data_IF_669048699870
#
_entry.id   IF_669048699870
#
_cell.length_a   1.000
_cell.length_b   1.000
_cell.length_c   1.000
_cell.angle_alpha   90.00
_cell.angle_beta   90.00
_cell.angle_gamma   90.00
#
_symmetry.space_group_name_H-M   'P 1'
#
loop_
_entity.id
_entity.type
_entity.pdbx_description
1 polymer ?
#
# COMPACT_ATOMS: atom_id res chain seq x y z
N UNK A 1 -26.95 -50.44 -20.77
CA UNK A 1 -25.43 -49.92 -21.07
C UNK A 1 -25.94 -48.47 -21.42
N UNK A 2 -25.58 -47.60 -20.94
CA UNK A 2 -25.97 -46.12 -21.07
C UNK A 2 -25.40 -45.37 -20.58
N UNK A 3 -24.05 -44.71 -20.46
CA UNK A 3 -23.00 -44.26 -19.98
C UNK A 3 -22.74 -42.99 -19.53
N UNK A 4 -22.42 -42.82 -18.18
CA UNK A 4 -22.23 -41.26 -17.89
C UNK A 4 -21.38 -40.18 -18.35
N UNK A 5 -21.38 -39.49 -19.13
CA UNK A 5 -20.80 -38.07 -18.89
C UNK A 5 -19.93 -37.50 -17.81
N UNK A 6 -18.88 -37.51 -17.65
CA UNK A 6 -18.58 -36.79 -16.09
C UNK A 6 -18.42 -34.85 -16.24
N UNK A 7 -18.39 -34.38 -15.79
CA UNK A 7 -18.98 -33.32 -16.03
C UNK A 7 -17.42 -32.51 -15.25
N UNK A 8 -16.48 -32.28 -16.29
CA UNK A 8 -15.14 -31.98 -15.58
C UNK A 8 -15.36 -30.18 -14.58
N UNK A 9 -14.93 -30.72 -13.53
CA UNK A 9 -15.21 -29.22 -12.42
C UNK A 9 -13.63 -28.20 -13.26
N UNK A 10 -14.06 -27.24 -13.88
CA UNK A 10 -13.33 -26.25 -14.28
C UNK A 10 -13.01 -25.44 -12.27
N UNK A 11 -11.72 -25.45 -12.07
CA UNK A 11 -11.00 -24.70 -11.19
C UNK A 11 -11.33 -23.23 -11.50
N UNK A 12 -11.42 -22.33 -10.79
CA UNK A 12 -11.78 -20.98 -10.73
C UNK A 12 -10.41 -20.17 -10.09
N UNK A 13 -9.54 -19.81 -11.34
CA UNK A 13 -8.43 -19.17 -11.72
C UNK A 13 -8.93 -17.31 -10.95
N UNK A 14 -8.44 -17.15 -9.50
CA UNK A 14 -8.22 -16.09 -8.72
C UNK A 14 -6.75 -16.32 -8.45
N UNK A 15 -6.51 -14.65 -9.55
CA UNK A 15 -4.87 -14.63 -9.92
C UNK A 15 -4.66 -13.50 -9.02
N UNK A 16 -3.56 -12.91 -8.34
CA UNK A 16 -3.03 -12.10 -7.42
C UNK A 16 -1.52 -12.15 -8.30
N UNK A 17 -1.46 -10.50 -8.29
CA UNK A 17 -0.20 -10.23 -9.00
C UNK A 17 0.18 -8.72 -8.00
N UNK A 18 1.73 -9.53 -7.31
CA UNK A 18 2.09 -8.22 -6.45
C UNK A 18 2.92 -7.47 -7.29
N UNK A 19 2.66 -6.52 -8.43
CA UNK A 19 3.38 -5.64 -8.31
C UNK A 19 4.94 -5.13 -7.65
N UNK A 20 5.82 -6.02 -7.34
CA UNK A 20 7.06 -5.07 -6.48
C UNK A 20 7.82 -4.33 -7.09
N UNK A 21 7.87 -4.28 -8.11
CA UNK A 21 8.87 -3.62 -9.43
C UNK A 21 8.16 -2.06 -10.00
N UNK A 22 8.91 -1.33 -8.92
CA UNK A 22 8.83 0.40 -9.01
C UNK A 22 10.20 0.82 -8.40
N UNK A 23 11.21 0.37 -9.44
CA UNK A 23 12.03 0.98 -8.53
C UNK A 23 12.30 2.48 -9.47
N UNK A 24 12.41 3.22 -8.94
CA UNK A 24 12.34 4.67 -9.56
C UNK A 24 14.12 5.18 -9.87
N UNK A 25 14.53 5.44 -10.68
CA UNK A 25 15.36 5.57 -11.52
C UNK A 25 15.06 7.02 -12.26
N UNK A 26 15.46 8.05 -11.55
CA UNK A 26 14.87 9.31 -12.03
C UNK A 26 16.58 10.16 -12.48
N UNK A 27 17.02 10.05 -13.43
CA UNK A 27 18.13 11.06 -14.17
C UNK A 27 18.25 12.06 -14.89
N UNK A 28 18.01 13.29 -14.55
CA UNK A 28 17.75 14.58 -14.78
C UNK A 28 19.24 15.20 -14.96
N UNK A 29 19.66 15.34 -16.86
CA UNK A 29 20.69 15.78 -17.37
C UNK A 29 20.37 16.54 -18.51
N UNK A 30 20.67 17.97 -17.70
CA UNK A 30 20.57 18.99 -18.30
C UNK A 30 22.10 19.70 -18.88
N UNK A 31 22.19 20.50 -19.99
CA UNK A 31 23.05 21.34 -20.09
C UNK A 31 23.71 21.09 -22.00
N UNK A 32 24.14 22.38 -22.43
CA UNK A 32 23.54 23.70 -23.41
C UNK A 32 24.04 23.99 -23.87
N UNK A 33 22.89 25.40 -24.69
CA UNK A 33 23.36 25.85 -26.23
C UNK A 33 24.02 25.71 -27.17
N UNK A 34 23.51 26.41 -28.05
CA UNK A 34 23.98 27.05 -29.34
C UNK A 34 22.87 27.68 -30.11
N UNK A 35 23.09 28.83 -30.44
CA UNK A 35 22.38 30.12 -31.26
C UNK A 35 22.49 29.43 -32.50
N UNK A 36 21.83 29.89 -33.51
CA UNK A 36 21.89 30.49 -34.64
C UNK A 36 21.20 30.33 -36.13
N UNK A 37 19.88 30.69 -36.80
CA UNK A 37 19.89 31.69 -38.17
C UNK A 37 19.44 30.58 -39.28
N UNK A 38 17.79 31.16 -40.18
CA UNK A 38 17.90 31.55 -40.98
C UNK A 38 17.18 29.94 -42.15
N UNK A 39 15.97 29.66 -42.68
CA UNK A 39 15.07 30.46 -42.62
C UNK A 39 13.77 29.76 -44.05
N UNK A 40 12.32 30.31 -44.31
CA UNK A 40 11.47 30.53 -45.56
C UNK A 40 10.68 29.16 -44.87
N UNK A 41 9.58 29.81 -45.58
CA UNK A 41 8.58 29.22 -46.12
C UNK A 41 7.87 28.31 -46.86
N UNK A 42 6.68 27.59 -46.42
CA UNK A 42 5.13 27.49 -46.98
C UNK A 42 4.22 26.62 -46.23
N UNK A 43 3.16 26.58 -46.17
CA UNK A 43 2.10 25.95 -46.17
C UNK A 43 1.97 24.68 -45.60
N UNK A 44 0.95 24.15 -44.87
CA UNK A 44 -0.43 23.65 -44.83
C UNK A 44 -0.63 22.91 -43.37
N UNK A 45 -1.91 23.26 -43.16
CA UNK A 45 -2.96 22.42 -42.44
C UNK A 45 -3.07 21.47 -41.30
N UNK A 46 -3.25 22.03 -39.70
CA UNK A 46 -4.28 21.50 -39.32
C UNK A 46 -4.62 22.40 -37.99
N UNK A 47 -6.12 21.83 -37.05
CA UNK A 47 -6.62 22.42 -36.65
C UNK A 47 -6.41 23.21 -34.99
N UNK A 48 -7.20 24.23 -34.63
CA UNK A 48 -7.16 24.59 -33.12
C UNK A 48 -8.29 23.93 -32.64
N UNK A 49 -8.13 23.74 -31.33
CA UNK A 49 -8.91 23.58 -30.37
C UNK A 49 -10.20 24.45 -30.14
N UNK A 50 -11.37 23.73 -29.91
CA UNK A 50 -12.84 24.60 -29.42
C UNK A 50 -12.84 24.90 -27.85
N UNK A 51 -12.93 26.73 -28.60
CA UNK A 51 -13.36 27.89 -27.15
C UNK A 51 -14.74 27.09 -26.84
N UNK A 52 -14.68 27.86 -25.40
CA UNK A 52 -15.54 27.46 -24.38
C UNK A 52 -16.90 28.14 -24.79
N UNK A 53 -18.23 27.46 -24.51
CA UNK A 53 -19.99 28.53 -25.01
C UNK A 53 -20.02 28.90 -23.89
N UNK A 54 -20.05 30.20 -24.01
CA UNK A 54 -21.00 31.59 -22.80
C UNK A 54 -22.11 31.46 -23.57
N UNK A 55 -23.11 30.82 -22.22
CA UNK A 55 -24.24 31.00 -22.43
C UNK A 55 -24.92 32.19 -22.24
N UNK A 56 -25.51 32.62 -23.38
CA UNK A 56 -26.93 33.93 -22.88
C UNK A 56 -28.21 33.56 -22.08
N UNK A 57 -28.40 34.37 -20.95
CA UNK A 57 -29.79 34.84 -20.64
C UNK A 57 -30.21 35.71 -20.62
N UNK A 58 -31.39 36.41 -21.17
CA UNK A 58 -32.36 37.49 -21.72
C UNK A 58 -33.10 37.91 -19.92
N UNK A 59 -33.28 39.00 -19.91
CA UNK A 59 -33.71 39.56 -18.79
C UNK A 59 -35.29 39.53 -18.68
N UNK A 60 -35.65 38.93 -17.70
CA UNK A 60 -37.47 39.39 -17.49
C UNK A 60 -37.51 40.21 -16.15
N UNK A 61 -38.07 41.38 -15.89
CA UNK A 61 -38.49 42.18 -15.25
C UNK A 61 -39.99 41.48 -14.33
N UNK A 62 -39.72 41.42 -12.84
CA UNK A 62 -40.79 41.72 -12.26
C UNK A 62 -40.34 41.67 -10.74
N UNK A 63 -41.00 42.36 -9.51
CA UNK A 63 -40.45 43.05 -8.48
C UNK A 63 -40.72 42.11 -7.01
N UNK A 64 -39.66 42.53 -6.33
CA UNK A 64 -39.58 41.68 -5.13
C UNK A 64 -40.69 42.32 -4.25
N UNK A 65 -41.32 41.40 -3.16
CA UNK A 65 -41.84 41.78 -2.19
C UNK A 65 -40.95 41.96 -0.87
N UNK A 66 -42.02 42.76 0.02
CA UNK A 66 -41.15 43.79 1.48
C UNK A 66 -40.49 42.36 2.46
N UNK A 67 -39.24 42.93 2.68
CA UNK A 67 -38.55 41.69 3.81
C UNK A 67 -38.96 42.73 4.91
N UNK A 68 -39.88 41.69 5.75
CA UNK A 68 -39.72 41.94 7.23
C UNK A 68 -38.41 41.54 8.03
N UNK A 69 -38.33 42.47 8.95
CA UNK A 69 -36.65 42.28 9.96
C UNK A 69 -37.39 41.17 11.21
N UNK A 70 -36.21 40.46 11.19
CA UNK A 70 -36.26 39.33 12.09
C UNK A 70 -35.18 40.11 12.84
N UNK A 71 -35.49 40.09 14.07
CA UNK A 71 -35.56 40.26 15.47
C UNK A 71 -34.00 39.18 15.91
N UNK A 72 -33.12 39.34 16.71
CA UNK A 72 -32.40 37.67 17.67
C UNK A 72 -32.91 37.93 18.64
N UNK A 73 -33.81 37.02 18.91
CA UNK A 73 -34.21 36.32 19.81
C UNK A 73 -32.97 35.75 20.86
N UNK A 74 -32.71 36.35 22.57
CA UNK A 74 -32.01 36.23 23.35
C UNK A 74 -32.55 34.94 24.33
N UNK A 75 -31.79 33.94 23.98
CA UNK A 75 -32.36 32.72 24.58
C UNK A 75 -31.62 32.98 26.38
N UNK A 76 -32.20 32.35 27.64
CA UNK A 76 -32.05 32.71 28.20
C UNK A 76 -30.74 31.55 28.89
N UNK A 77 -29.49 31.79 29.91
CA UNK A 77 -28.28 31.24 30.32
C UNK A 77 -29.04 29.81 31.35
N UNK A 78 -28.95 28.80 31.03
CA UNK A 78 -29.30 27.67 32.21
C UNK A 78 -27.61 28.10 33.15
N UNK A 79 -28.21 27.72 34.22
CA UNK A 79 -27.08 28.11 35.47
C UNK A 79 -26.15 26.87 35.69
N UNK A 80 -24.58 27.57 35.22
CA UNK A 80 -23.22 26.48 35.63
C UNK A 80 -23.44 26.05 37.12
N UNK A 81 -23.25 24.55 37.39
CA UNK A 81 -22.92 23.60 38.52
C UNK A 81 -21.67 23.48 38.08
N UNK A 82 -20.78 24.16 38.97
CA UNK A 82 -19.23 23.69 39.50
C UNK A 82 -18.62 22.53 39.00
N UNK A 83 -17.36 22.78 38.09
CA UNK A 83 -16.75 21.95 37.48
C UNK A 83 -15.73 20.97 38.49
N UNK A 84 -15.95 19.64 38.76
CA UNK A 84 -14.96 18.71 39.20
C UNK A 84 -13.84 18.57 38.47
N UNK A 85 -13.16 18.76 39.21
CA UNK A 85 -11.56 18.33 38.28
C UNK A 85 -11.39 17.44 38.04
N UNK A 86 -11.18 16.67 37.19
CA UNK A 86 -11.18 15.11 36.51
C UNK A 86 -9.57 15.15 36.81
N UNK A 87 -9.07 13.54 36.78
CA UNK A 87 -7.64 12.97 37.29
C UNK A 87 -6.90 13.26 35.99
N UNK A 88 -5.75 13.03 36.03
CA UNK A 88 -5.23 13.00 34.58
C UNK A 88 -5.45 11.10 34.40
N UNK A 89 -5.62 11.73 32.82
CA UNK A 89 -5.79 10.44 31.82
C UNK A 89 -4.74 9.82 31.97
N UNK A 90 -4.49 8.45 32.35
CA UNK A 90 -3.48 7.43 32.46
C UNK A 90 -3.37 7.34 30.56
N UNK A 91 -2.09 7.34 29.95
CA UNK A 91 -2.11 6.72 28.34
C UNK A 91 -2.30 5.55 28.70
N UNK A 92 -4.10 5.17 27.80
CA UNK A 92 -4.28 4.10 27.71
C UNK A 92 -3.14 3.68 26.23
N UNK A 93 -3.09 2.40 26.62
CA UNK A 93 -2.02 0.94 25.78
C UNK A 93 -3.15 1.01 24.53
N UNK A 94 -2.58 1.78 23.95
CA UNK A 94 -3.11 1.66 21.99
C UNK A 94 -2.95 0.21 21.49
N UNK A 95 -3.57 -0.43 21.98
CA UNK A 95 -3.93 -2.02 21.18
C UNK A 95 -3.29 -1.80 19.87
N UNK A 96 -2.26 -2.14 19.48
CA UNK A 96 -1.76 -1.77 18.15
C UNK A 96 -2.49 -2.71 17.17
N UNK A 97 -3.28 -2.68 16.60
CA UNK A 97 -4.19 -3.12 15.72
C UNK A 97 -2.92 -4.13 14.49
N UNK A 98 -2.10 -5.55 14.69
CA UNK A 98 -1.45 -5.69 13.53
C UNK A 98 -1.95 -5.32 12.31
N UNK A 99 -0.74 -4.92 11.60
CA UNK A 99 -0.52 -4.72 10.20
C UNK A 99 -0.55 -5.76 9.21
N UNK A 100 -1.22 -6.12 8.10
CA UNK A 100 -1.03 -7.20 7.19
C UNK A 100 0.29 -7.37 7.02
N UNK A 101 0.75 -8.82 6.84
CA UNK A 101 1.89 -9.30 6.31
C UNK A 101 1.95 -9.61 4.78
N UNK A 102 3.19 -9.83 4.11
CA UNK A 102 2.83 -10.53 2.95
C UNK A 102 2.04 -11.55 2.46
N UNK A 103 1.93 -12.42 3.11
CA UNK A 103 1.22 -13.75 3.13
C UNK A 103 -0.66 -13.04 3.37
N UNK A 104 -0.87 -12.28 3.73
CA UNK A 104 -2.37 -11.84 4.61
C UNK A 104 -2.68 -11.43 3.30
N UNK A 105 -1.96 -10.61 2.41
CA UNK A 105 -1.71 -9.47 1.23
C UNK A 105 -2.14 -10.56 -0.08
N UNK A 106 -1.80 -11.73 0.21
CA UNK A 106 -1.91 -12.87 -1.04
C UNK A 106 -2.94 -13.77 -0.75
N UNK A 107 -3.49 -13.79 0.59
CA UNK A 107 -4.65 -14.70 1.07
C UNK A 107 -5.97 -14.44 1.05
N UNK A 108 -5.77 -13.55 1.98
CA UNK A 108 -7.10 -12.80 2.81
C UNK A 108 -8.02 -12.12 1.64
N UNK A 109 -7.61 -11.67 0.66
CA UNK A 109 -8.39 -11.16 -0.85
C UNK A 109 -9.09 -12.19 -0.88
N UNK A 110 -8.33 -12.86 -1.33
CA UNK A 110 -8.79 -13.97 -2.14
C UNK A 110 -10.64 -14.92 -1.68
N UNK A 111 -9.80 -15.13 -0.13
CA UNK A 111 -10.69 -16.15 0.42
C UNK A 111 -12.04 -15.18 0.90
N UNK A 112 -11.89 -13.87 1.09
CA UNK A 112 -12.77 -13.19 0.85
C UNK A 112 -13.39 -12.49 -0.01
N UNK A 113 -13.19 -12.70 -1.26
CA UNK A 113 -13.91 -12.74 -2.85
C UNK A 113 -14.31 -13.97 -2.71
N UNK A 114 -14.13 -15.13 -2.49
CA UNK A 114 -15.22 -16.58 -2.70
C UNK A 114 -16.03 -16.53 -1.17
N UNK A 115 -16.01 -16.11 0.03
CA UNK A 115 -17.04 -16.42 0.95
C UNK A 115 -17.41 -15.46 0.13
N UNK A 116 -17.50 -14.06 0.32
CA UNK A 116 -18.45 -12.91 -0.38
C UNK A 116 -19.47 -13.36 -1.99
N UNK A 117 -18.37 -13.84 -2.57
CA UNK A 117 -19.34 -14.24 -3.79
C UNK A 117 -20.07 -15.61 -3.48
N UNK A 118 -19.92 -16.38 -2.83
CA UNK A 118 -21.11 -17.34 -2.28
C UNK A 118 -22.12 -17.11 -1.76
N UNK A 119 -21.88 -16.41 -0.43
CA UNK A 119 -22.60 -16.34 0.36
C UNK A 119 -23.30 -14.93 0.23
N UNK A 120 -23.72 -13.79 -0.63
CA UNK A 120 -24.18 -12.58 -1.22
C UNK A 120 -23.88 -12.52 -2.79
N UNK A 121 -22.83 -12.42 -3.63
CA UNK A 121 -23.09 -11.99 -4.91
C UNK A 121 -24.39 -13.29 -5.40
N UNK A 122 -23.68 -14.33 -5.62
CA UNK A 122 -24.15 -15.56 -6.15
C UNK A 122 -25.66 -15.74 -5.39
N UNK A 123 -26.00 -15.44 -4.30
CA UNK A 123 -27.74 -15.47 -3.82
C UNK A 123 -28.60 -15.24 -4.37
N UNK A 124 -29.56 -15.31 -4.73
CA UNK A 124 -30.96 -14.90 -4.85
C UNK A 124 -31.70 -13.83 -3.88
N UNK A 125 -32.02 -12.56 -4.27
CA UNK A 125 -32.67 -11.84 -3.41
C UNK A 125 -33.42 -10.92 -3.86
N UNK A 126 -34.49 -10.39 -3.09
CA UNK A 126 -35.50 -9.94 -3.12
C UNK A 126 -35.33 -8.80 -2.21
N UNK A 127 -35.14 -7.45 -2.94
CA UNK A 127 -34.87 -6.25 -1.93
C UNK A 127 -33.58 -7.03 -0.96
N UNK A 128 -33.56 -6.80 0.35
CA UNK A 128 -32.65 -7.17 1.20
C UNK A 128 -33.26 -8.98 1.76
N UNK A 129 -34.08 -9.44 1.20
CA UNK A 129 -34.57 -10.69 1.96
C UNK A 129 -33.71 -11.98 0.70
N UNK A 130 -32.87 -12.74 1.45
CA UNK A 130 -32.40 -13.40 0.81
C UNK A 130 -33.39 -14.99 0.41
N UNK A 131 -33.59 -15.30 -0.71
CA UNK A 131 -34.52 -16.27 -0.77
C UNK A 131 -34.17 -17.33 -1.43
N UNK A 132 -32.58 -17.54 -1.40
CA UNK A 132 -31.95 -19.13 -0.87
C UNK A 132 -32.40 -19.35 0.78
N UNK A 133 -31.97 -20.82 1.16
CA UNK A 133 -32.41 -21.21 2.36
C UNK A 133 -31.24 -20.69 3.15
N UNK A 134 -30.98 -20.69 4.50
CA UNK A 134 -29.99 -20.69 5.39
C UNK A 134 -29.07 -21.90 4.94
N UNK A 135 -27.58 -21.19 5.15
CA UNK A 135 -26.39 -22.36 5.14
C UNK A 135 -26.19 -23.14 3.15
N UNK A 136 -27.67 -22.72 2.29
CA UNK A 136 -27.33 -23.25 1.22
C UNK A 136 -26.34 -22.09 0.42
N UNK A 137 -25.19 -22.58 -0.33
CA UNK A 137 -24.81 -21.76 -1.55
C UNK A 137 -25.49 -21.20 -2.17
N UNK A 138 -25.02 -19.93 -2.70
CA UNK A 138 -25.51 -18.98 -4.05
C UNK A 138 -25.85 -19.97 -5.32
N UNK A 139 -26.38 -19.63 -6.16
CA UNK A 139 -26.43 -20.77 -7.33
C UNK A 139 -26.48 -19.70 -8.95
N UNK A 140 -26.16 -18.37 -8.35
CA UNK A 140 -26.08 -16.95 -9.19
C UNK A 140 -24.90 -17.33 -10.25
N UNK A 141 -24.96 -16.38 -11.70
CA UNK A 141 -23.98 -15.96 -12.07
C UNK A 141 -22.87 -15.48 -11.10
N UNK A 142 -23.13 -14.40 -9.85
CA UNK A 142 -22.06 -13.61 -9.23
C UNK A 142 -21.49 -12.76 -10.03
N UNK A 143 -20.17 -12.49 -9.11
CA UNK A 143 -19.62 -11.51 -9.75
C UNK A 143 -18.77 -12.30 -10.76
N UNK A 144 -17.91 -11.24 -11.58
CA UNK A 144 -17.38 -11.85 -12.76
C UNK A 144 -16.57 -12.62 -12.60
N UNK A 145 -16.06 -14.16 -13.22
CA UNK A 145 -14.82 -14.95 -13.11
C UNK A 145 -13.62 -14.05 -13.31
N UNK A 146 -12.86 -14.80 -11.94
CA UNK A 146 -11.20 -14.32 -12.32
C UNK A 146 -10.87 -12.84 -11.85
N UNK A 147 -11.77 -12.11 -11.01
CA UNK A 147 -11.80 -11.13 -10.12
C UNK A 147 -10.04 -10.92 -9.58
N UNK A 148 -9.12 -10.22 -10.49
CA UNK A 148 -7.84 -10.00 -10.04
C UNK A 148 -7.88 -9.18 -9.05
N UNK A 149 -6.86 -9.33 -8.05
CA UNK A 149 -6.62 -8.35 -6.96
C UNK A 149 -5.01 -8.12 -7.24
N UNK A 150 -4.37 -6.46 -7.46
CA UNK A 150 -3.27 -6.04 -7.33
C UNK A 150 -3.29 -4.65 -6.18
N UNK A 151 -1.57 -5.07 -5.38
CA UNK A 151 -1.06 -3.89 -4.50
C UNK A 151 -0.97 -3.20 -4.92
N UNK A 152 -0.78 -1.72 -4.64
CA UNK A 152 -0.33 -1.27 -5.47
C UNK A 152 0.22 -0.10 -3.90
N UNK A 153 1.44 0.62 -4.33
CA UNK A 153 2.35 1.39 -3.68
C UNK A 153 2.25 2.66 -4.16
N UNK A 154 0.90 2.53 -4.87
CA UNK A 154 1.43 4.24 -6.02
C UNK A 154 -0.02 4.63 -5.43
N UNK A 155 -1.14 3.92 -4.83
CA UNK A 155 -2.55 4.58 -4.39
C UNK A 155 -1.93 5.04 -2.89
N UNK A 156 -1.85 6.14 -3.39
CA UNK A 156 -1.30 7.19 -1.66
C UNK A 156 -3.08 7.68 -1.28
N UNK A 157 -3.74 8.09 -2.11
CA UNK A 157 -5.25 9.32 -1.07
C UNK A 157 -6.54 7.84 -1.17
N UNK A 158 -6.79 7.03 -1.83
CA UNK A 158 -7.44 6.03 -1.61
C UNK A 158 -7.09 4.30 -1.31
N UNK A 159 -8.17 3.84 -0.51
CA UNK A 159 -7.88 2.50 -0.06
C UNK A 159 -7.91 1.75 -1.33
N UNK A 160 -8.84 1.71 -2.37
CA UNK A 160 -8.87 1.33 -3.01
C UNK A 160 -9.48 1.27 -4.54
N UNK A 161 -9.69 0.71 -5.75
CA UNK A 161 -10.34 1.08 -7.02
C UNK A 161 -10.64 -0.54 -7.64
N UNK A 162 -11.97 -0.15 -8.10
CA UNK A 162 -12.04 -1.48 -9.08
C UNK A 162 -12.17 -1.00 -10.55
N UNK A 163 -12.20 -1.74 -11.36
CA UNK A 163 -12.48 -1.49 -12.73
C UNK A 163 -12.36 -3.08 -13.47
N UNK A 164 -13.88 -2.70 -14.41
CA UNK A 164 -14.57 -3.89 -15.01
C UNK A 164 -14.48 -3.43 -16.77
N UNK A 165 -14.41 -4.79 -17.37
CA UNK A 165 -14.34 -4.66 -18.99
C UNK A 165 -15.47 -5.78 -19.16
N UNK A 166 -15.64 -5.45 -19.92
CA UNK A 166 -17.08 -6.38 -21.23
C UNK A 166 -16.39 -6.47 -22.40
N UNK A 167 -16.05 -7.30 -22.98
CA UNK A 167 -15.52 -7.91 -24.37
C UNK A 167 -15.94 -8.65 -24.80
N UNK A 168 -16.94 -8.37 -26.04
CA UNK A 168 -17.83 -9.52 -27.13
C UNK A 168 -17.01 -10.04 -28.29
N UNK A 169 -16.31 -11.38 -28.38
CA UNK A 169 -15.96 -11.75 -29.04
C UNK A 169 -16.31 -12.60 -30.14
N UNK A 170 -16.25 -13.06 -31.42
CA UNK A 170 -16.90 -13.68 -32.30
C UNK A 170 -15.70 -15.08 -32.38
N UNK A 171 -15.53 -16.28 -31.94
CA UNK A 171 -14.84 -17.32 -31.48
C UNK A 171 -14.17 -17.60 -33.03
N UNK A 172 -15.08 -17.91 -33.51
CA UNK A 172 -15.14 -17.77 -35.43
C UNK A 172 -15.43 -16.51 -36.55
N UNK A 173 -15.07 -16.41 -37.94
CA UNK A 173 -16.12 -15.71 -38.73
C UNK A 173 -17.13 -17.10 -39.27
N UNK A 174 -18.31 -16.88 -39.15
CA UNK A 174 -19.56 -17.31 -39.76
C UNK A 174 -20.14 -18.19 -38.57
N UNK A 175 -19.34 -18.43 -36.99
CA UNK A 175 -19.68 -19.08 -35.97
C UNK A 175 -20.81 -17.72 -35.40
N UNK A 176 -22.02 -18.58 -34.95
CA UNK A 176 -23.15 -17.28 -34.29
C UNK A 176 -23.29 -17.27 -32.97
N UNK A 177 -21.87 -18.14 -32.57
CA UNK A 177 -21.66 -18.07 -30.88
C UNK A 177 -20.51 -16.55 -30.55
N UNK A 178 -21.12 -15.67 -29.72
CA UNK A 178 -20.83 -14.49 -29.52
C UNK A 178 -20.52 -14.82 -28.16
N UNK A 179 -18.92 -14.91 -27.27
CA UNK A 179 -18.62 -15.25 -26.11
C UNK A 179 -18.30 -13.86 -25.65
N UNK A 180 -18.54 -13.62 -24.64
CA UNK A 180 -18.75 -12.48 -23.77
C UNK A 180 -17.81 -12.69 -22.87
N UNK A 181 -16.68 -12.14 -22.65
CA UNK A 181 -15.36 -11.86 -21.34
C UNK A 181 -15.61 -10.90 -20.74
N UNK A 182 -15.67 -10.87 -19.50
CA UNK A 182 -15.48 -10.00 -18.32
C UNK A 182 -13.87 -9.80 -17.91
N UNK A 183 -13.60 -8.88 -17.45
CA UNK A 183 -12.22 -8.62 -17.22
C UNK A 183 -12.15 -8.11 -15.61
N UNK A 184 -12.53 -7.76 -14.57
CA UNK A 184 -12.27 -7.36 -13.23
C UNK A 184 -11.22 -7.03 -12.41
N UNK A 185 -10.98 -5.78 -12.10
CA UNK A 185 -9.23 -5.33 -11.28
C UNK A 185 -9.71 -4.68 -10.04
N UNK A 186 -9.38 -5.30 -8.97
CA UNK A 186 -9.53 -4.50 -8.12
C UNK A 186 -7.96 -4.02 -7.38
N UNK A 187 -7.96 -3.11 -7.20
CA UNK A 187 -6.10 -1.76 -6.97
C UNK A 187 -6.44 -2.07 -5.35
N UNK A 188 -5.29 -2.47 -4.89
CA UNK A 188 -5.66 -2.03 -3.12
C UNK A 188 -3.90 -1.67 -2.99
N UNK A 189 -4.09 -0.43 -2.10
CA UNK A 189 -3.06 0.81 -1.13
C UNK A 189 -2.61 -0.41 -0.51
N UNK A 190 -1.41 -0.46 -0.18
CA UNK A 190 -0.55 -1.00 0.56
C UNK A 190 -0.37 -0.21 1.87
N UNK A 191 -0.55 1.18 1.62
CA UNK A 191 -0.23 2.09 2.47
C UNK A 191 -1.52 2.39 3.05
N UNK A 192 -2.71 2.64 2.74
CA UNK A 192 -4.12 3.16 3.06
C UNK A 192 -4.38 1.44 3.68
N UNK A 193 -4.99 0.20 3.05
CA UNK A 193 -5.74 -0.71 3.49
C UNK A 193 -4.51 -1.51 4.25
N UNK A 194 -3.75 -1.41 5.46
CA UNK A 194 -2.86 -2.31 5.80
C UNK A 194 -3.30 -3.18 7.42
N UNK A 195 -4.31 -2.88 7.18
CA UNK A 195 -4.96 -3.70 8.40
C UNK A 195 -5.79 -4.69 7.75
N UNK A 196 -6.03 -5.68 8.70
CA UNK A 196 -7.36 -6.81 8.20
C UNK A 196 -8.89 -6.10 8.22
N UNK A 197 -8.78 -5.27 9.03
CA UNK A 197 -10.73 -5.09 9.23
C UNK A 197 -10.10 -3.79 8.09
N UNK A 198 -9.16 -2.80 7.65
CA UNK A 198 -9.65 -1.62 6.43
C UNK A 198 -9.51 -2.91 5.33
N UNK A 199 -8.88 -4.00 4.88
CA UNK A 199 -8.85 -4.79 3.51
C UNK A 199 -10.17 -5.20 3.76
N UNK A 200 -10.93 -5.83 4.71
CA UNK A 200 -12.34 -6.42 4.62
C UNK A 200 -13.13 -4.98 3.99
N UNK A 201 -13.71 -4.03 4.55
CA UNK A 201 -14.16 -2.95 4.62
C UNK A 201 -14.07 -2.75 3.04
N UNK A 202 -12.83 -2.15 2.77
CA UNK A 202 -12.46 -1.84 1.51
C UNK A 202 -12.77 -2.76 -0.24
N UNK A 203 -12.07 -4.04 0.84
CA UNK A 203 -12.16 -4.67 -0.41
C UNK A 203 -13.84 -5.53 -0.89
N UNK A 204 -14.74 -5.19 0.35
CA UNK A 204 -16.08 -5.71 -0.22
C UNK A 204 -16.63 -4.21 -0.69
N UNK A 205 -16.44 -3.04 -0.61
CA UNK A 205 -16.84 -1.68 -1.02
C UNK A 205 -16.37 -1.97 -2.76
N UNK A 206 -15.35 -2.05 -3.06
CA UNK A 206 -14.57 -2.56 -4.25
C UNK A 206 -15.69 -4.01 -5.24
N UNK A 207 -15.95 -4.82 -4.64
CA UNK A 207 -16.60 -5.75 -4.93
C UNK A 207 -18.11 -5.69 -5.49
N UNK A 208 -18.88 -4.05 -4.02
CA UNK A 208 -19.88 -4.03 -4.62
C UNK A 208 -19.86 -3.00 -5.66
N UNK A 209 -19.14 -2.32 -6.30
CA UNK A 209 -19.02 -1.66 -7.52
C UNK A 209 -18.87 -2.90 -8.71
N UNK A 210 -18.33 -3.92 -8.07
CA UNK A 210 -18.49 -4.65 -9.47
C UNK A 210 -19.52 -5.47 -9.95
N UNK A 211 -20.08 -5.99 -8.38
CA UNK A 211 -21.75 -6.28 -8.38
C UNK A 211 -22.27 -5.29 -9.42
N UNK A 212 -22.74 -4.17 -9.17
CA UNK A 212 -23.59 -3.02 -9.55
C UNK A 212 -23.44 -2.95 -11.16
N UNK A 213 -22.10 -2.96 -11.48
CA UNK A 213 -21.39 -3.10 -13.27
C UNK A 213 -22.15 -4.15 -13.36
N UNK A 214 -21.25 -5.64 -12.77
CA UNK A 214 -21.48 -7.09 -13.60
C UNK A 214 -23.05 -7.78 -13.63
N UNK A 215 -23.24 -7.37 -12.70
CA UNK A 215 -24.93 -7.97 -12.54
C UNK A 215 -25.93 -7.35 -12.80
N UNK A 216 -25.87 -5.67 -11.93
CA UNK A 216 -27.14 -4.94 -12.18
C UNK A 216 -27.09 -3.76 -13.59
N UNK A 217 -25.92 -4.00 -14.12
CA UNK A 217 -25.54 -3.02 -15.39
C UNK A 217 -25.45 -1.63 -14.56
N UNK A 218 -25.17 -1.20 -13.90
CA UNK A 218 -25.57 0.16 -13.14
C UNK A 218 -23.83 0.46 -13.28
N UNK A 219 -23.67 1.66 -13.80
CA UNK A 219 -22.53 2.09 -13.85
C UNK A 219 -22.17 3.70 -13.64
N UNK A 220 -23.55 4.41 -13.60
CA UNK A 220 -23.71 5.64 -12.81
C UNK A 220 -24.98 5.69 -12.27
N UNK A 221 -24.93 6.65 -11.08
CA UNK A 221 -23.75 7.05 -10.64
C UNK A 221 -23.29 6.16 -9.87
N UNK A 222 -21.34 6.13 -9.47
CA UNK A 222 -20.45 4.86 -9.02
C UNK A 222 -21.60 4.55 -7.87
N UNK A 223 -21.87 5.27 -6.68
CA UNK A 223 -22.76 4.66 -5.51
C UNK A 223 -24.00 5.03 -5.27
N UNK A 224 -24.60 4.90 -7.27
CA UNK A 224 -26.28 4.37 -7.21
C UNK A 224 -26.72 3.06 -5.81
N UNK A 225 -28.40 3.13 -6.50
CA UNK A 225 -28.89 2.45 -6.22
C UNK A 225 -28.61 0.95 -5.41
N UNK A 226 -27.93 0.62 -7.00
CA UNK A 226 -27.51 -0.64 -7.35
C UNK A 226 -26.47 -1.03 -6.01
N UNK A 227 -25.56 -0.74 -6.09
CA UNK A 227 -23.94 -0.27 -5.13
C UNK A 227 -24.89 -0.07 -3.99
N UNK A 228 -25.48 0.58 -3.58
CA UNK A 228 -25.80 0.82 -1.69
C UNK A 228 -26.78 -0.66 -1.25
N UNK A 229 -27.79 -1.01 -2.77
CA UNK A 229 -28.39 -2.25 -2.43
C UNK A 229 -27.39 -3.32 -1.90
N UNK A 230 -26.45 -3.78 -2.74
CA UNK A 230 -25.19 -4.79 -2.30
C UNK A 230 -24.42 -4.34 -1.44
N UNK A 231 -24.15 -3.34 -1.12
CA UNK A 231 -23.37 -2.88 0.03
C UNK A 231 -24.07 -3.36 1.71
N UNK A 232 -25.56 -2.86 1.35
CA UNK A 232 -26.52 -3.41 2.24
C UNK A 232 -26.77 -5.29 2.82
N UNK A 233 -26.63 -5.84 1.40
CA UNK A 233 -26.81 -7.26 1.62
C UNK A 233 -25.46 -8.06 2.42
N UNK A 234 -24.26 -7.53 1.47
CA UNK A 234 -22.84 -7.88 2.46
C UNK A 234 -22.77 -7.22 3.72
N UNK A 235 -23.54 -6.14 4.34
CA UNK A 235 -23.29 -5.82 5.73
C UNK A 235 -24.56 -6.62 6.45
N UNK A 236 -25.50 -7.13 5.68
CA UNK A 236 -26.37 -8.02 6.65
C UNK A 236 -25.95 -9.64 6.88
N UNK A 237 -25.17 -9.98 5.73
CA UNK A 237 -24.46 -11.57 5.90
C UNK A 237 -22.88 -11.64 6.43
N UNK A 238 -22.45 -10.43 6.32
CA UNK A 238 -21.23 -10.33 7.10
C UNK A 238 -21.29 -8.93 7.96
N UNK A 239 -21.93 -8.69 9.68
CA UNK A 239 -21.95 -7.42 9.89
C UNK A 239 -21.07 -6.79 10.64
N UNK A 240 -19.86 -7.77 10.61
CA UNK A 240 -18.42 -7.20 10.84
C UNK A 240 -17.75 -6.28 9.35
N UNK A 241 -18.19 -6.37 8.66
CA UNK A 241 -18.09 -5.12 7.12
C UNK A 241 -18.95 -4.11 7.51
N UNK A 242 -18.13 -2.99 7.64
CA UNK A 242 -19.02 -1.83 6.84
C UNK A 242 -18.58 -1.35 5.72
N UNK A 243 -19.66 -0.77 4.73
CA UNK A 243 -19.30 -0.23 3.09
C UNK A 243 -20.29 0.61 3.24
N UNK A 244 -19.55 1.75 3.40
CA UNK A 244 -20.16 3.20 3.19
C UNK A 244 -19.62 3.36 1.52
N UNK A 245 -19.98 5.15 1.48
CA UNK A 245 -19.67 5.43 -0.42
C UNK A 245 -18.35 6.07 -0.17
N UNK A 246 -17.60 6.32 0.89
CA UNK A 246 -16.16 6.83 0.95
C UNK A 246 -15.70 6.34 2.31
N UNK A 247 -14.59 5.83 2.41
CA UNK A 247 -13.59 5.31 3.44
C UNK A 247 -13.22 7.02 3.83
N UNK A 248 -12.66 6.87 5.51
CA UNK A 248 -12.17 7.86 5.97
C UNK A 248 -11.23 6.91 7.04
N UNK A 249 -10.49 6.73 6.33
CA UNK A 249 -9.06 6.07 7.02
C UNK A 249 -8.17 7.28 7.45
N UNK A 250 -7.38 7.39 9.00
CA UNK A 250 -6.43 7.34 8.93
C UNK A 250 -5.24 6.72 8.53
N UNK A 251 -4.79 8.01 7.43
CA UNK A 251 -3.48 7.48 6.76
C UNK A 251 -2.49 8.01 7.72
N UNK A 252 -1.77 6.90 8.03
CA UNK A 252 -0.22 7.57 8.80
C UNK A 252 0.47 7.31 7.41
N UNK A 253 1.10 8.81 8.29
CA UNK A 253 2.21 9.13 7.03
C UNK A 253 3.78 9.42 8.31
N UNK A 254 4.74 8.66 7.52
CA UNK A 254 6.09 8.53 8.12
C UNK A 254 6.88 9.82 8.73
N UNK A 255 6.63 10.94 7.22
CA UNK A 255 7.12 11.63 7.39
C UNK A 255 6.13 12.76 7.36
N UNK A 256 6.24 13.99 8.45
CA UNK A 256 5.02 14.77 8.83
C UNK A 256 6.03 16.07 9.00
N UNK A 257 5.16 17.38 8.47
CA UNK A 257 5.73 18.48 8.59
C UNK A 257 4.44 19.54 8.86
N UNK A 258 4.56 20.05 9.71
CA UNK A 258 3.57 21.16 10.11
C UNK A 258 4.20 22.72 9.95
N UNK A 259 3.06 23.55 9.66
CA UNK A 259 3.17 25.05 9.32
C UNK A 259 3.30 25.59 10.62
N UNK A 260 4.62 26.48 10.48
CA UNK A 260 5.19 27.20 11.58
C UNK A 260 4.56 28.41 12.16
N UNK A 261 3.46 29.27 11.36
CA UNK A 261 2.48 29.90 11.21
C UNK A 261 1.24 29.37 12.27
N UNK A 262 0.80 29.51 13.62
CA UNK A 262 0.05 29.42 14.34
C UNK A 262 -1.22 29.62 13.80
N UNK A 263 -1.18 30.72 12.71
CA UNK A 263 -3.11 31.35 12.09
C UNK A 263 -3.09 29.66 11.14
N UNK A 264 -2.02 29.11 10.91
CA UNK A 264 -1.97 27.95 9.04
C UNK A 264 -2.28 27.06 9.90
N UNK A 265 -1.12 26.96 10.56
CA UNK A 265 -1.17 25.03 11.36
C UNK A 265 -1.00 23.74 10.51
N UNK A 266 -1.02 24.58 9.27
CA UNK A 266 -1.32 22.81 8.06
C UNK A 266 -0.34 22.17 8.51
N UNK A 267 -0.85 20.41 8.36
CA UNK A 267 0.01 19.61 8.76
C UNK A 267 0.52 18.94 7.16
N UNK A 268 1.28 18.48 6.78
CA UNK A 268 1.64 18.31 5.57
C UNK A 268 2.49 16.52 6.20
N UNK A 269 1.38 16.06 5.57
CA UNK A 269 1.88 13.92 5.35
C UNK A 269 2.63 13.69 4.21
N UNK A 270 3.96 13.20 4.14
CA UNK A 270 4.13 12.44 3.05
C UNK A 270 4.63 10.75 3.14
N UNK A 271 4.91 10.08 2.48
CA UNK A 271 5.31 8.79 2.60
C UNK A 271 6.95 8.55 2.23
N UNK A 272 7.44 9.47 1.73
CA UNK A 272 8.95 9.46 1.25
C UNK A 272 9.46 10.53 2.25
N UNK A 273 11.03 10.77 2.71
CA UNK A 273 11.64 12.27 2.11
C UNK A 273 11.41 13.22 1.71
N UNK A 274 10.68 13.82 1.13
CA UNK A 274 10.57 14.00 -0.10
C UNK A 274 10.59 15.87 -0.16
N UNK A 275 10.02 16.44 1.07
CA UNK A 275 10.20 17.47 1.52
C UNK A 275 11.35 18.09 2.46
N UNK A 276 12.38 18.77 1.66
CA UNK A 276 13.16 19.94 2.22
C UNK A 276 13.01 21.17 2.92
N UNK A 277 12.37 20.94 4.43
CA UNK A 277 12.13 22.38 4.67
C UNK A 277 13.32 23.31 4.90
N UNK A 278 14.64 23.51 3.89
CA UNK A 278 15.29 24.73 3.74
C UNK A 278 14.79 25.26 2.49
N UNK A 279 14.41 24.80 1.67
CA UNK A 279 13.55 24.57 0.13
C UNK A 279 12.36 25.04 0.04
N UNK A 280 11.78 24.15 0.87
CA UNK A 280 10.32 24.44 0.49
C UNK A 280 9.57 24.81 1.49
N UNK A 281 8.27 25.54 1.65
CA UNK A 281 7.58 26.37 2.23
C UNK A 281 6.14 26.29 2.15
N UNK A 282 5.13 26.48 3.14
CA UNK A 282 4.10 26.42 3.48
C UNK A 282 3.15 27.47 2.37
N UNK A 283 2.30 27.11 1.74
CA UNK A 283 1.99 28.26 0.84
C UNK A 283 1.43 29.49 1.70
N UNK A 284 1.62 29.68 3.19
CA UNK A 284 1.07 30.84 3.27
C UNK A 284 2.48 31.78 3.32
N UNK A 285 3.47 31.02 2.85
CA UNK A 285 4.86 31.74 2.61
C UNK A 285 5.50 31.56 3.87
N UNK A 286 5.07 30.90 5.06
CA UNK A 286 5.81 30.64 6.31
C UNK A 286 6.58 29.07 6.20
N UNK A 287 7.84 28.92 7.33
CA UNK A 287 8.56 27.63 7.23
C UNK A 287 7.35 26.70 8.03
N UNK A 288 7.99 25.27 7.38
CA UNK A 288 7.68 24.10 7.51
C UNK A 288 8.41 23.19 8.33
N UNK A 289 8.26 22.28 9.89
CA UNK A 289 9.32 21.98 10.73
C UNK A 289 8.67 20.62 10.86
N UNK A 290 9.49 19.23 10.96
CA UNK A 290 9.24 18.15 10.89
C UNK A 290 8.70 17.75 12.20
N UNK A 291 7.27 17.01 12.54
CA UNK A 291 6.64 16.21 13.67
C UNK A 291 6.83 15.09 13.63
N UNK A 292 6.52 14.64 14.95
CA UNK A 292 6.78 13.27 15.04
C UNK A 292 5.34 12.44 14.98
N UNK A 293 4.50 11.70 15.23
CA UNK A 293 3.24 10.67 15.68
C UNK A 293 2.56 11.82 15.98
N UNK A 294 2.89 12.10 17.46
CA UNK A 294 2.01 13.02 18.40
C UNK A 294 1.16 14.05 17.90
N UNK A 295 2.47 14.87 16.94
CA UNK A 295 2.24 15.80 16.48
C UNK A 295 3.30 16.98 16.94
N UNK A 296 4.68 16.68 18.04
CA UNK A 296 5.31 18.07 18.83
C UNK A 296 6.57 17.85 17.80
N UNK A 297 6.77 18.84 17.52
CA UNK A 297 8.09 19.45 16.71
C UNK A 297 9.04 18.50 17.02
N UNK A 298 10.10 17.83 16.39
CA UNK A 298 11.21 17.17 16.35
C UNK A 298 12.36 17.95 16.70
N UNK A 299 12.81 16.92 18.00
CA UNK A 299 14.39 18.04 18.58
C UNK A 299 15.43 18.25 17.75
N UNK A 300 16.03 19.20 17.46
CA UNK A 300 16.78 20.30 16.75
C UNK A 300 16.44 20.69 15.51
N UNK A 301 14.92 21.19 15.25
CA UNK A 301 14.42 21.79 14.59
C UNK A 301 13.16 22.64 15.09
N UNK A 302 12.86 22.96 16.36
CA UNK A 302 12.42 23.56 17.00
C UNK A 302 13.36 24.26 17.71
N UNK A 303 13.85 25.93 17.26
CA UNK A 303 13.97 27.33 17.12
C UNK A 303 13.84 28.04 16.05
N UNK A 304 12.58 29.19 15.77
CA UNK A 304 12.41 29.89 16.75
C UNK A 304 11.12 30.30 16.37
N UNK A 305 10.53 31.37 17.41
CA UNK A 305 11.07 33.02 17.79
C UNK A 305 10.13 33.11 19.01
N UNK A 306 10.56 33.44 20.25
CA UNK A 306 10.62 35.17 20.95
C UNK A 306 11.46 36.56 20.73
N UNK A 307 10.65 37.47 19.78
CA UNK A 307 10.69 38.75 19.95
C UNK A 307 12.24 39.42 19.56
N UNK A 308 12.32 39.92 18.44
CA UNK A 308 13.36 40.58 18.37
C UNK A 308 14.56 40.78 17.63
N UNK A 309 14.54 41.54 16.74
CA UNK A 309 16.15 42.33 16.65
C UNK A 309 17.35 41.31 15.37
N UNK A 310 17.52 42.33 14.62
CA UNK A 310 18.63 42.33 13.48
C UNK A 310 19.67 41.35 13.27
N UNK A 311 20.05 41.47 11.84
CA UNK A 311 21.21 40.60 11.06
C UNK A 311 22.00 39.41 11.80
N UNK A 312 22.20 38.32 11.42
CA UNK A 312 23.61 37.33 11.19
C UNK A 312 23.51 36.53 12.40
N UNK A 313 23.44 35.46 11.84
CA UNK A 313 24.43 34.09 11.40
C UNK A 313 23.99 33.09 11.26
N UNK A 314 24.78 32.46 10.38
CA UNK A 314 24.77 31.27 9.90
C UNK A 314 24.84 29.85 11.14
N UNK A 315 24.04 29.71 11.82
CA UNK A 315 24.55 28.73 12.53
C UNK A 315 25.25 27.05 12.24
N UNK A 316 26.53 27.40 12.62
CA UNK A 316 27.05 26.13 11.81
C UNK A 316 26.47 24.57 12.13
N UNK A 317 26.09 23.90 11.18
CA UNK A 317 25.54 22.52 11.14
C UNK A 317 26.29 21.71 11.84
N UNK A 318 26.43 21.39 13.27
CA UNK A 318 27.35 20.59 14.00
C UNK A 318 26.99 18.92 13.00
N UNK A 319 28.59 19.02 12.29
CA UNK A 319 28.62 17.86 11.48
C UNK A 319 28.08 16.60 11.75
N UNK A 320 27.19 15.75 11.95
CA UNK A 320 26.80 14.49 12.10
C UNK A 320 27.98 13.66 11.88
N UNK A 321 28.56 12.81 13.04
CA UNK A 321 29.91 12.00 12.78
C UNK A 321 28.85 10.37 11.92
N UNK A 322 29.45 10.31 10.76
CA UNK A 322 28.84 9.32 9.60
C UNK A 322 28.80 8.02 10.43
N UNK A 323 28.11 7.36 10.05
CA UNK A 323 28.03 6.07 11.03
C UNK A 323 28.97 4.99 10.03
N UNK A 324 29.56 4.36 11.18
CA UNK A 324 30.28 3.49 10.64
C UNK A 324 30.45 2.47 9.57
N UNK A 325 28.84 2.16 9.23
CA UNK A 325 28.65 1.48 7.91
C UNK A 325 28.49 2.95 6.61
N UNK A 326 28.70 4.34 6.53
CA UNK A 326 29.15 4.90 6.08
C UNK A 326 30.23 4.88 5.41
N UNK A 327 30.90 5.36 6.58
CA UNK A 327 32.36 5.26 6.29
C UNK A 327 32.97 4.15 5.70
N UNK A 328 32.45 2.99 5.95
CA UNK A 328 32.93 1.89 5.33
C UNK A 328 32.85 1.65 4.16
N UNK A 329 31.77 2.29 3.44
CA UNK A 329 30.96 2.25 1.97
C UNK A 329 31.84 3.29 1.41
N UNK A 330 32.01 4.40 2.07
CA UNK A 330 32.45 5.57 1.38
C UNK A 330 34.04 4.72 0.93
N UNK A 331 34.77 4.39 2.26
CA UNK A 331 36.24 3.13 1.47
C UNK A 331 36.13 1.98 0.46
N UNK A 332 35.46 1.20 0.74
CA UNK A 332 35.09 -0.17 -0.16
C UNK A 332 34.60 0.28 -1.71
N UNK A 333 33.73 1.00 -1.41
CA UNK A 333 32.55 1.19 -3.29
C UNK A 333 33.50 1.13 -4.15
N UNK A 334 34.81 2.70 -3.64
CA UNK A 334 35.48 2.73 -5.22
C UNK A 334 36.49 1.01 -5.28
N UNK A 335 36.81 0.25 -4.62
CA UNK A 335 37.50 -0.58 -4.75
C UNK A 335 36.62 -1.45 -5.24
N UNK A 336 35.18 -1.96 -4.84
CA UNK A 336 34.54 -2.82 -5.76
C UNK A 336 34.62 -2.03 -7.18
N UNK A 337 34.13 -0.86 -7.27
CA UNK A 337 34.06 -0.65 -8.52
C UNK A 337 35.28 -1.00 -9.63
N UNK A 338 36.46 -0.58 -8.85
CA UNK A 338 37.65 -0.56 -9.60
C UNK A 338 37.41 -2.11 -10.57
N UNK A 339 37.39 -3.31 -9.19
CA UNK A 339 37.11 -4.48 -9.47
C UNK A 339 36.51 -5.32 -10.16
N UNK A 340 35.37 -4.27 -10.29
CA UNK A 340 33.88 -4.74 -10.97
C UNK A 340 33.56 -3.61 -11.69
N UNK A 341 34.19 -2.91 -12.42
CA UNK A 341 33.54 -1.55 -13.41
C UNK A 341 32.41 -2.02 -14.39
N UNK A 342 31.86 -3.50 -14.78
CA UNK A 342 30.46 -3.34 -15.28
C UNK A 342 29.78 -3.28 -14.49
N UNK A 343 29.86 -3.57 -13.24
CA UNK A 343 28.95 -3.75 -12.26
C UNK A 343 28.01 -2.70 -12.36
N UNK A 344 26.08 -2.98 -12.13
CA UNK A 344 25.26 -1.86 -11.69
C UNK A 344 25.50 -1.07 -10.55
N UNK A 345 25.21 0.12 -9.94
CA UNK A 345 25.24 0.43 -8.45
C UNK A 345 24.46 -0.42 -7.47
N UNK A 346 23.50 -1.04 -8.03
CA UNK A 346 22.99 -2.10 -6.74
C UNK A 346 23.63 -3.08 -6.22
N UNK A 347 24.34 -3.72 -7.50
CA UNK A 347 25.52 -4.95 -6.98
C UNK A 347 26.55 -4.60 -6.56
N UNK A 348 26.96 -3.11 -6.57
CA UNK A 348 28.77 -2.66 -5.53
C UNK A 348 27.83 -2.37 -4.00
N UNK A 349 27.00 -2.19 -3.88
CA UNK A 349 26.03 -1.94 -2.78
C UNK A 349 25.69 -3.27 -2.44
N UNK A 350 25.70 -4.34 -2.92
CA UNK A 350 25.25 -5.92 -2.08
C UNK A 350 26.75 -6.33 -1.97
N UNK A 351 27.82 -6.44 -2.63
CA UNK A 351 29.00 -6.50 -2.20
C UNK A 351 29.63 -5.96 -1.12
N UNK A 352 29.36 -4.63 -1.10
CA UNK A 352 30.08 -3.71 0.01
C UNK A 352 29.39 -4.16 1.49
N UNK A 353 27.82 -4.56 1.55
CA UNK A 353 27.10 -5.04 2.54
C UNK A 353 27.70 -6.53 2.50
N UNK A 354 27.79 -7.81 1.74
CA UNK A 354 28.58 -8.83 2.28
C UNK A 354 30.38 -8.37 3.07
N UNK A 355 30.83 -7.90 2.40
CA UNK A 355 31.88 -7.17 2.80
C UNK A 355 32.00 -6.75 4.29
N UNK A 356 30.85 -6.02 4.47
CA UNK A 356 30.44 -5.45 6.25
C UNK A 356 30.43 -6.48 7.10
N UNK A 357 29.23 -7.10 6.29
CA UNK A 357 29.37 -8.60 6.99
C UNK A 357 30.28 -9.29 7.45
N UNK A 358 31.11 -9.67 7.09
CA UNK A 358 32.89 -10.76 7.39
C UNK A 358 33.35 -9.43 8.35
N UNK A 359 33.57 -8.21 7.83
CA UNK A 359 34.40 -7.37 8.55
C UNK A 359 33.63 -7.64 10.47
N UNK A 360 32.72 -7.29 10.33
CA UNK A 360 31.63 -7.25 11.78
C UNK A 360 31.31 -9.13 12.44
N UNK A 361 31.45 -9.90 11.70
CA UNK A 361 32.47 -11.43 11.83
C UNK A 361 33.35 -11.46 12.46
N UNK A 362 34.70 -11.12 11.78
CA UNK A 362 36.02 -11.05 11.98
C UNK A 362 36.32 -10.01 13.34
N UNK A 363 35.82 -9.25 13.54
CA UNK A 363 35.77 -8.21 14.90
C UNK A 363 34.98 -8.58 15.57
N UNK A 364 33.76 -9.80 16.00
CA UNK A 364 33.51 -10.36 16.50
C UNK A 364 34.15 -11.15 17.61
N UNK A 365 34.99 -12.30 16.06
CA UNK A 365 35.98 -12.84 16.71
C UNK A 365 37.15 -12.74 17.42
N UNK A 366 38.05 -11.57 16.79
CA UNK A 366 39.04 -11.04 17.75
C UNK A 366 38.75 -10.90 19.22
N UNK A 367 37.43 -10.44 19.71
CA UNK A 367 37.51 -9.98 20.87
C UNK A 367 37.30 -11.20 22.16
N UNK A 368 37.36 -11.95 22.14
CA UNK A 368 37.30 -13.08 23.24
C UNK A 368 39.02 -13.49 23.61
N UNK A 369 39.35 -13.46 25.17
CA UNK A 369 41.05 -13.38 25.05
C UNK A 369 40.64 -14.67 25.65
N UNK A 370 41.91 -15.46 25.31
CA UNK A 370 41.91 -17.01 25.60
C UNK A 370 42.56 -16.85 27.45
N UNK A 371 42.11 -17.61 28.41
CA UNK A 371 42.65 -18.44 29.32
C UNK A 371 43.31 -19.66 29.60
N UNK A 372 44.43 -19.90 30.35
CA UNK A 372 45.43 -21.29 30.32
C UNK A 372 44.67 -21.96 30.95
N UNK A 373 44.03 -23.25 30.93
CA UNK A 373 43.64 -24.73 32.13
C UNK A 373 44.69 -25.13 31.85
N UNK A 374 45.11 -25.72 33.31
CA UNK A 374 45.95 -26.86 34.29
C UNK A 374 45.51 -27.93 33.61
N UNK A 375 46.22 -28.66 33.74
CA UNK A 375 46.33 -30.07 33.48
C UNK A 375 46.00 -30.66 34.90
N UNK A 376 45.46 -32.02 34.73
CA UNK A 376 45.75 -33.32 35.72
C UNK A 376 44.73 -32.95 37.07
N UNK A 377 43.95 -34.25 37.64
CA UNK A 377 43.93 -35.45 37.00
C UNK A 377 43.33 -36.19 38.10
N UNK A 378 43.13 -37.46 37.63
CA UNK A 378 42.34 -38.56 38.62
C UNK A 378 41.60 -39.11 39.05
N UNK A 379 40.64 -40.03 37.35
CA UNK A 379 39.80 -41.23 38.29
C UNK A 379 40.80 -42.59 38.28
N UNK A 380 40.41 -43.72 39.38
CA UNK A 380 40.58 -45.09 38.97
C UNK A 380 39.64 -46.33 39.65
N UNK A 381 39.40 -47.04 39.18
CA UNK A 381 38.50 -48.07 39.25
C UNK A 381 38.40 -48.97 38.55
N UNK A 382 39.58 -49.64 37.37
CA UNK A 382 39.66 -51.13 37.72
C UNK A 382 38.67 -52.30 37.72
N UNK A 383 38.41 -52.68 36.58
CA UNK A 383 38.96 -54.07 35.83
C UNK A 383 38.76 -54.87 34.54
N UNK A 384 39.89 -55.51 34.10
CA UNK A 384 39.93 -56.55 33.34
C UNK A 384 38.99 -56.95 31.72
N UNK A 385 40.59 -56.77 30.70
CA UNK A 385 40.19 -57.54 29.32
C UNK A 385 40.72 -58.90 29.69
N UNK A 386 41.31 -60.02 28.75
CA UNK A 386 40.70 -59.89 27.80
C UNK A 386 40.02 -60.96 26.17
N UNK A 387 40.79 -61.15 24.98
CA UNK A 387 40.15 -62.20 24.33
C UNK A 387 39.12 -61.79 23.01
N UNK A 388 39.63 -62.18 21.78
CA UNK A 388 40.71 -61.94 20.63
C UNK A 388 39.94 -61.83 19.21
N UNK A 389 40.24 -61.39 18.28
CA UNK A 389 40.08 -61.55 17.25
C UNK A 389 38.77 -62.22 15.94
N UNK A 390 38.91 -61.74 14.71
CA UNK A 390 39.08 -62.10 13.11
C UNK A 390 37.53 -61.94 12.79
N UNK A 391 37.51 -61.36 11.55
CA UNK A 391 36.91 -61.52 10.15
C UNK A 391 35.43 -60.78 9.44
N UNK A 392 35.91 -60.33 9.05
CA UNK A 392 34.65 -60.32 7.82
C UNK A 392 34.25 -59.01 7.21
N UNK A 393 35.00 -58.49 6.08
CA UNK A 393 35.17 -58.51 4.55
C UNK A 393 33.58 -58.32 4.41
N UNK A 394 32.74 -57.61 3.49
CA UNK A 394 31.81 -57.56 2.25
C UNK A 394 30.80 -56.92 1.58
N UNK A 395 31.55 -55.65 1.46
CA UNK A 395 31.16 -54.85 0.51
C UNK A 395 31.19 -55.47 -1.08
N UNK A 396 30.13 -55.70 -2.00
CA UNK A 396 30.30 -55.19 -3.50
C UNK A 396 28.76 -55.35 -3.96
N UNK A 397 28.82 -54.69 -5.17
CA UNK A 397 27.74 -54.92 -6.02
C UNK A 397 26.57 -53.78 -6.65
N UNK A 398 27.38 -52.77 -7.33
CA UNK A 398 26.98 -51.81 -8.24
C UNK A 398 26.12 -52.51 -9.48
N UNK A 399 25.30 -52.56 -10.20
CA UNK A 399 24.74 -52.32 -11.89
C UNK A 399 23.69 -51.63 -11.94
N UNK A 400 24.42 -50.56 -12.99
CA UNK A 400 23.76 -50.19 -13.76
C UNK A 400 23.29 -50.72 -14.94
N UNK A 401 21.79 -50.19 -15.81
CA UNK A 401 21.90 -50.08 -17.06
C UNK A 401 20.59 -51.22 -17.81
N UNK A 402 19.66 -49.91 -18.13
CA UNK A 402 19.51 -50.43 -19.73
C UNK A 402 18.69 -49.08 -20.32
N UNK A 403 19.15 -48.83 -21.83
CA UNK A 403 18.32 -47.08 -22.68
C UNK A 403 17.08 -48.10 -23.37
N UNK A 404 17.02 -47.08 -24.21
CA UNK A 404 16.01 -47.42 -26.15
C UNK A 404 14.46 -48.04 -25.93
N UNK A 405 13.71 -47.21 -26.25
CA UNK A 405 14.06 -46.25 -27.54
C UNK A 405 12.75 -45.09 -27.29
#
# INVERSE_FOLDING_TARGET
MLGLRDAQARGSNLRVEIDLKGESSEEDTASPDEKGTKGHDDDAFLPSPPLRRISTSTPSSRPAPPSIPHTPSVRPKAPRLPSQLLPPRTPSSISSVPRLLPKDRQTLPLLLIRELDRSVFRKRWDGLRCLDKKGEEGRGKGLPEGVEVVWSKRLLKTAGRATWKRSRSTTTPGSPEKTTTHQALVELSVKVTDTDAKLKHTLAHELCHLAAWAIDGEMKPPHGPAFKTWAKRVMLVRPDIEVTTTHAYEIVYKYRWQCTRATCGKIFGRHSNSINPSTHGCPCGSRIVPIDKDGNIKSGHGAVASVGGTAGAETPRTERKKSKWVEFLQAQSPLIRRENPSLPQSEVFKLAAERWKAVKADAATISVPATPSKKSGRSAGVVLDPDSDEEGEGDLGKSLGRLEL
#
